data_IF_417401905688
#
_entry.id   IF_417401905688
#
_cell.length_a   1.000
_cell.length_b   1.000
_cell.length_c   1.000
_cell.angle_alpha   90.00
_cell.angle_beta   90.00
_cell.angle_gamma   90.00
#
_symmetry.space_group_name_H-M   'P 1'
#
loop_
_entity.id
_entity.type
_entity.pdbx_description
1 polymer ?
#
# COMPACT_ATOMS: atom_id res chain seq x y z
N UNK A 1 29.24 58.97 4.51
CA UNK A 1 28.86 57.83 4.09
C UNK A 1 27.42 57.50 4.55
N UNK A 2 26.53 57.15 3.75
CA UNK A 2 25.19 56.61 4.35
C UNK A 2 24.88 55.29 3.13
N UNK A 3 25.05 54.20 3.98
CA UNK A 3 24.40 52.76 3.73
C UNK A 3 23.57 52.54 4.08
N UNK A 4 21.76 52.70 3.09
CA UNK A 4 20.97 51.69 3.67
C UNK A 4 20.69 50.63 2.70
N UNK A 5 20.93 49.67 3.03
CA UNK A 5 20.68 48.35 3.28
C UNK A 5 19.26 48.30 2.21
N UNK A 6 19.17 47.56 0.98
CA UNK A 6 18.21 47.10 0.46
C UNK A 6 18.27 45.91 1.27
N UNK A 7 16.27 45.82 0.28
CA UNK A 7 15.66 44.22 1.64
C UNK A 7 14.97 44.17 0.40
N UNK A 8 15.61 43.28 -0.56
CA UNK A 8 15.16 42.19 -1.54
C UNK A 8 14.08 41.70 -1.36
N UNK A 9 12.51 41.94 -1.48
CA UNK A 9 11.99 40.92 -1.19
C UNK A 9 11.70 39.56 -2.11
N UNK A 10 12.62 38.90 -1.11
CA UNK A 10 12.09 37.44 -1.57
C UNK A 10 11.01 36.64 -1.66
N UNK A 11 10.71 36.62 -3.15
CA UNK A 11 9.47 35.61 -3.47
C UNK A 11 9.56 34.49 -2.83
N UNK A 12 8.91 34.28 -2.34
CA UNK A 12 8.21 32.84 -1.95
C UNK A 12 7.40 31.94 -2.98
N UNK A 13 8.30 31.22 -4.17
CA UNK A 13 7.57 30.92 -5.26
C UNK A 13 7.38 29.22 -4.08
N UNK A 14 5.81 29.83 -3.70
CA UNK A 14 4.93 28.32 -3.51
C UNK A 14 5.35 27.69 -4.16
N UNK A 15 5.93 26.43 -4.01
CA UNK A 15 5.92 25.31 -4.70
C UNK A 15 5.00 24.72 -4.71
N UNK A 16 3.64 24.41 -5.63
CA UNK A 16 2.38 23.44 -4.99
C UNK A 16 2.85 22.21 -5.19
N UNK A 17 3.22 21.67 -3.92
CA UNK A 17 3.37 20.35 -3.63
C UNK A 17 2.31 19.98 -4.33
N UNK A 18 2.87 18.66 -5.08
CA UNK A 18 1.51 17.63 -5.71
C UNK A 18 0.47 17.31 -4.40
N UNK A 19 -0.75 17.45 -4.71
CA UNK A 19 -1.76 16.56 -4.20
C UNK A 19 -1.71 15.66 -3.99
N UNK A 20 -0.35 14.69 -3.25
CA UNK A 20 -0.69 13.28 -3.35
C UNK A 20 -2.03 12.92 -2.67
N UNK A 21 -2.71 12.43 -3.36
CA UNK A 21 -4.34 11.43 -2.94
C UNK A 21 -3.51 10.21 -2.12
N UNK A 22 -3.96 10.33 -0.66
CA UNK A 22 -2.73 9.49 0.17
C UNK A 22 -4.35 8.09 0.72
N UNK A 23 -3.83 7.03 0.17
CA UNK A 23 -4.54 5.83 0.26
C UNK A 23 -5.39 5.91 1.33
N UNK A 24 -6.54 5.59 1.88
CA UNK A 24 -6.94 5.17 3.40
C UNK A 24 -7.78 3.91 3.02
N UNK A 25 -8.22 3.21 4.03
CA UNK A 25 -8.73 2.01 4.22
C UNK A 25 -10.07 2.16 4.24
N UNK A 26 -11.13 1.13 2.84
CA UNK A 26 -12.61 1.18 2.44
C UNK A 26 -13.44 0.59 3.83
N UNK A 27 -14.24 0.84 4.03
CA UNK A 27 -15.29 0.05 5.46
C UNK A 27 -14.93 -1.20 5.29
N UNK A 28 -15.08 -1.95 4.18
CA UNK A 28 -14.89 -3.21 4.16
C UNK A 28 -13.49 -3.83 4.72
N UNK A 29 -12.13 -3.03 4.03
CA UNK A 29 -11.05 -3.57 4.53
C UNK A 29 -10.98 -3.19 6.05
N UNK A 30 -11.54 -2.36 6.52
CA UNK A 30 -11.42 -2.17 7.94
C UNK A 30 -11.97 -2.91 8.68
N UNK A 31 -13.25 -3.39 8.19
CA UNK A 31 -14.09 -4.31 9.04
C UNK A 31 -13.06 -5.78 8.79
N UNK A 32 -12.58 -6.11 8.04
CA UNK A 32 -11.59 -7.55 7.83
C UNK A 32 -10.49 -7.50 8.94
N UNK A 33 -9.96 -6.44 9.15
CA UNK A 33 -8.72 -5.88 10.03
C UNK A 33 -8.93 -5.89 11.78
N UNK A 34 -7.88 -6.20 12.45
CA UNK A 34 -8.11 -6.14 13.83
C UNK A 34 -7.39 -4.85 13.64
N UNK A 35 -7.46 -3.50 14.62
CA UNK A 35 -6.97 -2.25 15.24
C UNK A 35 -5.91 -2.18 15.03
N UNK A 36 -5.31 -3.52 15.57
CA UNK A 36 -3.82 -3.83 15.56
C UNK A 36 -3.40 -3.50 13.94
N UNK A 37 -3.38 -4.76 13.01
CA UNK A 37 -3.45 -4.45 11.79
C UNK A 37 -3.85 -3.30 10.65
N UNK A 38 -4.72 -2.69 11.17
CA UNK A 38 -5.41 -1.12 10.85
C UNK A 38 -3.71 -0.28 11.12
N UNK A 39 -3.41 -0.33 11.99
CA UNK A 39 -2.18 0.33 12.54
C UNK A 39 -0.99 0.15 11.46
N UNK A 40 -0.69 -1.20 11.70
CA UNK A 40 0.69 -1.42 10.48
C UNK A 40 0.09 -1.13 9.11
N UNK A 41 -1.11 -1.29 8.35
CA UNK A 41 -1.50 -0.84 7.42
C UNK A 41 -0.59 0.67 7.00
N UNK A 42 -1.55 1.49 8.15
CA UNK A 42 -1.03 2.93 8.34
C UNK A 42 0.08 3.18 8.21
N UNK A 43 0.86 2.73 9.01
CA UNK A 43 2.32 2.75 9.22
C UNK A 43 3.03 2.25 7.60
N UNK A 44 3.03 1.11 7.34
CA UNK A 44 3.09 1.51 6.01
C UNK A 44 2.94 2.40 5.00
N UNK A 45 1.72 2.76 4.85
CA UNK A 45 1.36 3.85 4.08
C UNK A 45 1.86 5.33 4.42
N UNK A 46 2.06 5.47 5.66
CA UNK A 46 3.11 6.50 6.24
C UNK A 46 4.66 6.79 5.35
N UNK A 47 5.34 5.21 5.54
CA UNK A 47 6.74 5.04 5.07
C UNK A 47 6.96 5.48 3.27
N UNK A 48 7.68 5.11 3.12
CA UNK A 48 8.64 5.11 2.18
C UNK A 48 8.80 3.63 1.57
N UNK A 49 9.11 2.83 2.93
CA UNK A 49 9.73 1.37 2.66
C UNK A 49 9.38 0.18 2.01
N UNK A 50 8.03 0.60 2.23
CA UNK A 50 7.04 -0.49 0.69
C UNK A 50 6.24 -0.08 -0.04
N UNK A 51 6.42 -0.58 -1.02
CA UNK A 51 5.55 -0.13 -2.11
C UNK A 51 4.04 -0.34 -1.96
N UNK A 52 3.66 0.98 -2.77
CA UNK A 52 1.64 0.73 -2.43
C UNK A 52 1.46 -0.66 -3.06
N UNK A 53 1.95 -1.54 -4.39
CA UNK A 53 1.49 -2.49 -4.78
C UNK A 53 1.40 -3.13 -4.28
N UNK A 54 1.93 -3.60 -3.06
CA UNK A 54 3.00 -4.68 -2.41
C UNK A 54 1.88 -4.58 -1.22
N UNK A 55 1.32 -3.01 -0.62
CA UNK A 55 0.47 -3.06 0.16
C UNK A 55 -1.08 -3.17 0.11
N UNK A 56 -1.59 -2.74 -1.29
CA UNK A 56 -2.23 -3.34 -1.46
C UNK A 56 -2.97 -4.40 -1.73
N UNK A 57 -1.84 -5.23 -2.59
CA UNK A 57 -2.21 -7.15 -2.33
C UNK A 57 -2.09 -7.58 -1.27
N UNK A 58 -1.02 -6.86 -0.23
CA UNK A 58 -1.57 -7.66 1.19
C UNK A 58 -2.59 -6.88 1.73
N UNK A 59 -3.64 -6.30 1.89
CA UNK A 59 -5.10 -6.00 2.37
C UNK A 59 -5.83 -6.66 1.23
N UNK A 60 -5.45 -6.94 0.06
CA UNK A 60 -6.70 -7.77 -0.44
C UNK A 60 -6.36 -9.07 -0.36
N UNK A 61 -5.35 -9.77 0.25
CA UNK A 61 -5.14 -11.17 0.72
C UNK A 61 -6.32 -11.00 1.97
N UNK A 62 -5.72 -10.61 3.00
CA UNK A 62 -6.14 -10.58 4.16
C UNK A 62 -7.94 -10.45 4.09
N UNK A 63 -8.43 -9.24 3.63
CA UNK A 63 -10.04 -9.38 2.72
C UNK A 63 -10.21 -10.56 2.60
N UNK A 64 -9.19 -11.09 1.67
CA UNK A 64 -10.01 -12.94 1.28
C UNK A 64 -9.98 -13.84 2.26
N UNK A 65 -8.94 -13.61 3.25
CA UNK A 65 -8.80 -14.46 4.19
C UNK A 65 -9.87 -14.51 5.33
N UNK A 66 -10.38 -13.09 5.58
CA UNK A 66 -11.07 -12.76 6.69
C UNK A 66 -12.63 -12.87 6.37
N UNK A 67 -12.69 -13.22 5.27
CA UNK A 67 -14.33 -13.70 4.34
C UNK A 67 -13.97 -15.13 4.78
N UNK A 68 -12.81 -15.72 4.06
CA UNK A 68 -12.95 -17.43 4.51
C UNK A 68 -13.21 -17.80 6.02
N UNK A 69 -12.07 -17.08 6.77
CA UNK A 69 -12.14 -17.28 8.08
C UNK A 69 -13.76 -16.92 8.67
N UNK A 70 -14.44 -15.97 8.27
CA UNK A 70 -15.99 -15.30 8.76
C UNK A 70 -15.13 -14.67 10.42
N UNK A 71 -13.71 -13.87 10.19
CA UNK A 71 -13.23 -13.09 11.10
C UNK A 71 -12.35 -12.17 10.63
N UNK A 72 -11.88 -11.00 11.66
CA UNK A 72 -11.11 -10.06 11.25
C UNK A 72 -9.50 -10.92 11.32
N UNK A 73 -8.40 -10.60 10.59
CA UNK A 73 -7.05 -10.35 10.62
C UNK A 73 -7.01 -9.75 11.69
N UNK A 74 -5.52 -10.53 12.66
CA UNK A 74 -5.22 -9.99 13.29
C UNK A 74 -3.72 -9.35 13.26
N UNK A 75 -3.10 -8.65 13.76
CA UNK A 75 -1.70 -8.27 13.41
C UNK A 75 -0.71 -9.28 13.22
N UNK A 76 -0.21 -9.86 14.05
CA UNK A 76 0.61 -11.95 13.63
C UNK A 76 0.03 -12.22 12.21
N UNK A 77 -1.16 -12.19 11.37
CA UNK A 77 -1.24 -12.94 10.65
C UNK A 77 -1.12 -12.22 9.23
N UNK A 78 -1.63 -10.41 9.40
CA UNK A 78 -1.09 -9.40 8.94
C UNK A 78 0.25 -9.37 8.18
N UNK A 79 0.84 -9.32 9.25
CA UNK A 79 2.75 -9.91 8.81
C UNK A 79 2.72 -10.72 8.08
N UNK A 80 2.20 -11.96 8.51
CA UNK A 80 2.41 -12.93 7.59
C UNK A 80 2.96 -12.99 6.45
N UNK A 81 1.18 -12.25 6.37
CA UNK A 81 0.65 -12.10 4.84
C UNK A 81 1.50 -10.90 3.90
N UNK A 82 2.34 -9.51 5.09
CA UNK A 82 2.92 -8.88 4.04
C UNK A 82 4.44 -9.47 3.60
N UNK A 83 4.97 -10.53 4.20
CA UNK A 83 6.43 -11.13 4.00
C UNK A 83 6.10 -12.37 3.10
N UNK A 84 4.50 -13.16 3.16
CA UNK A 84 4.56 -13.94 2.06
C UNK A 84 4.66 -13.20 0.66
N UNK A 85 3.76 -11.82 0.85
CA UNK A 85 3.56 -10.68 -0.62
C UNK A 85 4.75 -10.49 -0.84
N UNK A 86 5.85 -10.46 0.13
CA UNK A 86 7.04 -9.21 -0.56
C UNK A 86 7.86 -10.67 -1.04
N UNK A 87 7.91 -11.76 -0.68
CA UNK A 87 8.83 -13.18 -0.69
C UNK A 87 8.26 -13.64 -2.00
N UNK A 88 7.08 -13.11 -2.99
CA UNK A 88 6.17 -13.55 -4.17
C UNK A 88 6.71 -13.04 -4.92
N UNK A 89 8.59 -14.04 -5.26
CA UNK A 89 9.24 -14.20 -6.48
C UNK A 89 8.16 -14.87 -7.73
N UNK A 90 7.83 -14.38 -8.59
CA UNK A 90 7.04 -14.69 -9.42
C UNK A 90 8.09 -15.82 -9.95
N UNK A 91 7.21 -17.05 -9.68
CA UNK A 91 8.23 -18.27 -10.01
C UNK A 91 8.51 -18.32 -11.58
N UNK A 92 9.55 -17.51 -12.01
CA UNK A 92 10.29 -17.94 -14.00
C UNK A 92 10.12 -19.39 -13.85
N UNK A 93 9.75 -19.35 -14.47
CA UNK A 93 9.88 -21.43 -15.18
C UNK A 93 10.95 -21.18 -16.50
N UNK A 94 12.03 -21.53 -15.99
CA UNK A 94 12.81 -21.90 -17.40
C UNK A 94 12.41 -22.22 -18.37
N UNK A 95 12.20 -21.49 -19.17
CA UNK A 95 11.76 -22.11 -20.38
C UNK A 95 10.44 -21.42 -21.34
N UNK A 96 9.12 -20.99 -19.90
CA UNK A 96 7.90 -20.61 -20.30
C UNK A 96 8.01 -19.63 -21.19
N UNK A 97 7.26 -19.12 -22.39
CA UNK A 97 7.44 -17.91 -22.60
C UNK A 97 6.78 -17.00 -21.91
N UNK A 98 7.82 -15.78 -21.49
CA UNK A 98 6.78 -14.75 -20.98
C UNK A 98 5.31 -13.97 -21.30
N UNK A 99 4.80 -14.29 -20.34
CA UNK A 99 3.29 -13.88 -20.46
C UNK A 99 1.80 -14.62 -20.71
N UNK A 100 1.65 -15.61 -19.93
CA UNK A 100 0.25 -16.17 -19.89
C UNK A 100 0.33 -15.77 -17.98
N UNK A 101 -0.25 -14.59 -17.86
CA UNK A 101 -1.03 -14.26 -17.33
C UNK A 101 -2.40 -15.47 -16.56
N UNK A 102 -1.93 -16.24 -15.76
CA UNK A 102 -3.38 -17.16 -15.30
C UNK A 102 -4.88 -15.98 -15.31
N UNK A 103 -5.02 -16.65 -16.74
CA UNK A 103 -6.77 -16.65 -16.99
C UNK A 103 -7.48 -16.50 -15.33
N UNK A 104 -7.75 -15.63 -15.46
CA UNK A 104 -9.41 -15.39 -14.05
C UNK A 104 -10.16 -16.34 -14.46
N UNK A 105 -10.61 -17.70 -14.00
CA UNK A 105 -10.94 -18.46 -14.06
C UNK A 105 -12.76 -17.87 -13.77
N UNK A 106 -13.27 -17.11 -14.66
CA UNK A 106 -14.59 -16.45 -14.62
C UNK A 106 -15.34 -17.31 -14.84
N UNK A 107 -15.74 -18.12 -13.42
CA UNK A 107 -17.46 -18.67 -13.79
C UNK A 107 -18.21 -18.86 -12.42
N UNK A 108 -19.06 -17.79 -12.88
CA UNK A 108 -20.54 -17.17 -12.20
C UNK A 108 -21.61 -18.31 -12.28
N UNK A 109 -21.91 -19.29 -11.41
CA UNK A 109 -22.97 -20.01 -11.31
C UNK A 109 -23.50 -19.55 -10.26
#
# INVERSE_FOLDING_TARGET
>A
MAISSGTERVRRNGAKTPLLMRRVLHDCERRSLSLEAQGIVYRCLAGEEVELEVIERAIQEAVSISFLKHSSVDAPLFEAIMDAVMDDVSFEIPGSPAGRAYAQSSRVC
#
